data_IF_348517159181
#
_entry.id   IF_348517159181
#
_cell.length_a   1.000
_cell.length_b   1.000
_cell.length_c   1.000
_cell.angle_alpha   90.00
_cell.angle_beta   90.00
_cell.angle_gamma   90.00
#
_symmetry.space_group_name_H-M   'P 1'
#
loop_
_entity.id
_entity.type
_entity.pdbx_description
1 polymer ?
#
# COMPACT_ATOMS: atom_id res chain seq x y z
N UNK A 1 9.50 -15.25 2.92
CA UNK A 1 9.74 -13.74 3.51
C UNK A 1 9.07 -12.35 2.22
N UNK A 2 8.68 -12.88 1.66
CA UNK A 2 7.82 -11.65 1.29
C UNK A 2 6.47 -11.06 2.02
N UNK A 3 6.14 -11.39 2.23
CA UNK A 3 4.97 -10.61 3.48
C UNK A 3 5.06 -9.73 4.21
N UNK A 4 6.12 -10.14 4.72
CA UNK A 4 6.95 -9.30 6.02
C UNK A 4 7.41 -7.75 5.29
N UNK A 5 7.78 -7.53 4.66
CA UNK A 5 8.51 -6.68 4.08
C UNK A 5 7.21 -5.08 3.83
N UNK A 6 6.21 -5.42 3.20
CA UNK A 6 4.98 -4.70 3.28
C UNK A 6 4.06 -3.82 4.31
N UNK A 7 3.84 -5.23 5.17
CA UNK A 7 3.15 -4.70 6.54
C UNK A 7 4.18 -4.28 7.59
N UNK A 8 5.57 -4.15 7.53
CA UNK A 8 6.62 -3.79 8.43
C UNK A 8 6.63 -2.36 8.44
N UNK A 9 6.61 -1.55 6.94
CA UNK A 9 6.79 -0.31 6.95
C UNK A 9 5.86 0.80 6.66
N UNK A 10 4.59 0.24 6.53
CA UNK A 10 3.23 1.65 6.97
C UNK A 10 2.84 1.07 7.69
N UNK A 11 2.50 2.30 8.79
CA UNK A 11 2.33 2.41 10.16
C UNK A 11 0.68 2.75 10.13
N UNK A 12 -0.09 2.53 10.73
CA UNK A 12 -1.50 3.38 11.17
C UNK A 12 -1.32 4.80 11.94
N UNK A 13 -1.98 5.86 11.74
CA UNK A 13 -1.34 6.72 12.07
C UNK A 13 -0.32 8.02 11.50
N UNK A 14 0.06 7.14 10.12
CA UNK A 14 1.44 7.86 9.47
C UNK A 14 0.73 8.54 8.69
N UNK A 15 1.27 9.70 8.20
CA UNK A 15 1.10 10.64 7.45
C UNK A 15 1.54 10.12 5.80
N UNK A 16 -0.28 10.21 5.00
CA UNK A 16 -0.13 10.14 3.37
C UNK A 16 1.28 10.03 2.68
N UNK A 17 2.09 11.38 3.00
CA UNK A 17 2.67 12.21 2.35
C UNK A 17 4.22 11.05 2.57
N UNK A 18 4.39 10.88 3.97
CA UNK A 18 5.50 10.13 4.68
C UNK A 18 5.76 8.24 4.24
N UNK A 19 3.88 7.65 4.02
CA UNK A 19 3.92 6.69 2.70
C UNK A 19 4.88 6.56 1.76
N UNK A 20 4.00 7.97 0.72
CA UNK A 20 4.17 8.08 -0.44
C UNK A 20 6.01 8.17 -0.40
N UNK A 21 6.80 8.77 0.25
CA UNK A 21 8.01 8.70 0.08
C UNK A 21 8.83 7.63 0.72
N UNK A 22 8.20 6.59 1.48
CA UNK A 22 8.80 5.31 1.79
C UNK A 22 8.17 4.11 0.76
N UNK A 23 6.88 4.35 -0.16
CA UNK A 23 6.83 3.20 -0.79
C UNK A 23 7.30 4.29 -2.63
N UNK A 24 7.21 5.60 -2.70
CA UNK A 24 7.36 5.49 -3.74
C UNK A 24 5.91 6.60 -4.60
N UNK A 25 5.44 6.62 -5.67
CA UNK A 25 4.34 7.02 -5.95
C UNK A 25 3.42 6.03 -6.19
N UNK A 26 2.00 6.51 -5.35
CA UNK A 26 1.09 4.96 -5.92
C UNK A 26 0.84 5.21 -7.32
N UNK A 27 0.26 4.43 -7.61
CA UNK A 27 -0.76 3.98 -9.33
C UNK A 27 -1.32 4.99 -8.88
N UNK A 28 -2.37 4.83 -8.28
CA UNK A 28 -3.58 5.45 -8.42
C UNK A 28 -3.72 6.01 -6.65
N UNK A 29 -4.12 7.51 -6.89
CA UNK A 29 -4.26 8.48 -5.71
C UNK A 29 -5.88 8.63 -5.72
N UNK A 30 -6.53 8.39 -4.81
CA UNK A 30 -7.82 8.84 -4.10
C UNK A 30 -8.11 9.86 -3.01
N UNK A 31 -8.73 10.76 -2.60
CA UNK A 31 -8.81 11.30 -2.02
C UNK A 31 -8.83 10.69 -0.41
N UNK A 32 -9.03 9.24 0.01
CA UNK A 32 -9.26 8.33 1.06
C UNK A 32 -8.45 7.63 1.02
N UNK A 33 -7.95 6.73 -0.34
CA UNK A 33 -7.33 5.95 -0.46
C UNK A 33 -5.66 5.78 -1.19
N UNK A 34 -4.78 5.15 -0.92
CA UNK A 34 -3.69 5.28 -2.23
C UNK A 34 -3.49 3.40 -2.63
N UNK A 35 -3.43 3.58 -3.97
CA UNK A 35 -3.30 2.05 -4.22
C UNK A 35 -1.86 1.89 -5.53
N UNK A 36 -0.97 1.04 -4.50
CA UNK A 36 0.14 0.60 -5.25
C UNK A 36 0.11 -0.93 -5.77
N UNK A 37 1.00 -0.96 -6.94
CA UNK A 37 1.35 -2.21 -7.31
C UNK A 37 1.99 -2.94 -7.16
N UNK A 38 2.10 -4.26 -6.70
CA UNK A 38 2.67 -4.89 -5.65
C UNK A 38 3.09 -6.02 -6.36
N UNK A 39 4.27 -7.10 -6.76
CA UNK A 39 4.98 -7.84 -6.98
C UNK A 39 5.47 -8.53 -5.78
N UNK A 40 4.43 -9.79 -5.46
CA UNK A 40 4.77 -10.41 -4.48
C UNK A 40 5.95 -11.46 -4.68
N UNK A 41 6.54 -11.51 -6.06
CA UNK A 41 7.49 -12.46 -6.10
C UNK A 41 6.73 -13.93 -6.51
N UNK A 42 5.91 -14.07 -6.28
CA UNK A 42 5.13 -15.51 -6.33
C UNK A 42 5.20 -15.93 -8.01
N UNK A 43 6.11 -17.10 -8.32
CA UNK A 43 6.42 -17.51 -10.03
C UNK A 43 5.11 -17.64 -10.41
N UNK A 44 4.07 -18.14 -9.72
CA UNK A 44 3.12 -18.77 -10.04
C UNK A 44 1.72 -18.43 -9.60
N UNK A 45 1.38 -17.32 -9.43
CA UNK A 45 0.65 -16.27 -9.55
C UNK A 45 0.41 -15.04 -10.43
N UNK A 46 -0.08 -14.87 -11.32
CA UNK A 46 -0.20 -13.36 -12.08
C UNK A 46 0.34 -12.23 -10.78
N UNK A 47 1.38 -11.85 -11.44
CA UNK A 47 2.03 -10.47 -10.06
C UNK A 47 1.07 -9.59 -10.58
N UNK A 48 0.20 -9.24 -11.76
CA UNK A 48 -0.80 -8.49 -11.96
C UNK A 48 -2.26 -8.70 -11.17
N UNK A 49 -2.29 -9.34 -10.36
CA UNK A 49 -3.43 -9.10 -9.82
C UNK A 49 -3.66 -8.34 -8.96
N UNK A 50 -2.23 -8.54 -7.69
CA UNK A 50 -2.40 -7.59 -6.51
C UNK A 50 -1.95 -6.04 -6.49
N UNK A 51 -2.88 -5.45 -5.56
CA UNK A 51 -2.56 -4.25 -5.13
C UNK A 51 -2.65 -3.79 -3.65
N UNK A 52 -1.61 -3.27 -3.16
CA UNK A 52 -1.43 -2.59 -1.94
C UNK A 52 -2.46 -1.04 -1.91
N UNK A 53 -3.73 -1.35 -0.89
CA UNK A 53 -4.77 -0.62 -0.84
C UNK A 53 -4.36 0.39 0.31
N UNK A 54 -4.12 1.45 0.69
CA UNK A 54 -3.44 1.75 2.08
C UNK A 54 -4.84 3.05 1.92
N UNK A 55 -5.77 3.30 3.24
CA UNK A 55 -6.87 3.85 3.20
C UNK A 55 -6.43 4.95 4.35
N UNK A 56 -6.78 5.99 3.80
CA UNK A 56 -6.78 6.93 4.71
C UNK A 56 -8.03 7.36 5.40
N UNK A 57 -7.62 8.20 6.48
CA UNK A 57 -8.53 8.80 7.59
C UNK A 57 -8.99 10.46 6.76
N UNK A 58 -9.93 11.63 7.19
CA UNK A 58 -10.36 12.87 6.87
C UNK A 58 -9.09 13.67 7.30
N UNK A 59 -7.70 13.33 7.91
CA UNK A 59 -6.85 14.15 7.89
C UNK A 59 -5.26 13.52 7.33
N UNK A 60 -5.81 12.53 6.46
CA UNK A 60 -5.37 11.73 5.69
C UNK A 60 -3.67 11.25 6.15
N UNK A 61 -4.38 10.35 7.31
CA UNK A 61 -3.54 9.55 8.23
C UNK A 61 -4.05 8.30 7.29
N UNK A 62 -2.69 7.12 7.56
CA UNK A 62 -3.13 5.86 7.53
C UNK A 62 -4.07 5.17 8.47
N UNK A 63 -5.49 4.93 7.50
CA UNK A 63 -6.39 4.33 8.61
C UNK A 63 -6.19 2.50 8.53
N UNK A 64 -6.09 2.14 7.37
CA UNK A 64 -5.89 0.82 7.15
C UNK A 64 -4.65 0.59 6.25
N UNK A 65 -4.06 -1.14 6.37
CA UNK A 65 -3.35 -1.46 5.12
C UNK A 65 -4.27 -2.61 4.39
N UNK A 66 -4.57 -2.72 3.39
CA UNK A 66 -5.28 -4.13 2.49
C UNK A 66 -4.27 -4.14 1.48
N UNK A 67 -4.58 -5.63 1.57
CA UNK A 67 -4.11 -6.45 -0.21
C UNK A 67 -5.16 -7.08 -0.68
N UNK A 68 -5.42 -6.71 -2.09
CA UNK A 68 -6.32 -6.83 -2.98
C UNK A 68 -5.99 -7.39 -3.82
N UNK A 69 -6.72 -8.56 -4.66
CA UNK A 69 -6.72 -9.34 -5.49
C UNK A 69 -7.07 -8.74 -6.98
#
# INVERSE_FOLDING_TARGET
MAEDIIKRKVLVGQPADDVQRLLGRPEKEYAGALVYKIDMGMPFKDSSRYALVIHLDANRNVREVRITD
#
